data_IF_688439652220
#
_entry.id   IF_688439652220
#
_cell.length_a   1.000
_cell.length_b   1.000
_cell.length_c   1.000
_cell.angle_alpha   90.00
_cell.angle_beta   90.00
_cell.angle_gamma   90.00
#
_symmetry.space_group_name_H-M   'P 1'
#
loop_
_entity.id
_entity.type
_entity.pdbx_description
1 polymer ?
#
# COMPACT_ATOMS: atom_id res chain seq x y z
N UNK A 1 4.46 3.51 13.05
CA UNK A 1 4.66 4.86 12.81
C UNK A 1 3.48 4.92 11.76
N UNK A 2 4.15 4.45 10.18
CA UNK A 2 2.66 4.27 9.26
C UNK A 2 1.61 4.10 10.11
N UNK A 3 1.22 2.84 9.77
CA UNK A 3 -0.12 2.22 10.45
C UNK A 3 -0.44 1.85 11.49
N UNK A 4 0.36 2.62 12.79
CA UNK A 4 -0.51 2.73 14.18
C UNK A 4 -0.12 1.35 14.67
N UNK A 5 0.34 0.30 13.95
CA UNK A 5 -0.11 -1.30 14.62
C UNK A 5 1.20 -1.99 14.17
N UNK A 6 1.94 -2.64 14.53
CA UNK A 6 2.96 -3.78 15.06
C UNK A 6 2.70 -4.45 13.72
N UNK A 7 3.61 -4.73 12.68
CA UNK A 7 3.79 -5.93 11.78
C UNK A 7 4.26 -6.83 12.09
N UNK A 8 3.69 -8.19 11.09
CA UNK A 8 4.35 -9.11 11.30
C UNK A 8 5.11 -9.35 10.26
N UNK A 9 5.90 -10.55 10.70
CA UNK A 9 6.75 -11.03 10.09
C UNK A 9 6.61 -12.00 8.91
N UNK A 10 6.76 -11.79 7.87
CA UNK A 10 6.96 -12.59 6.71
C UNK A 10 7.95 -12.84 6.34
N UNK A 11 7.55 -14.64 6.39
CA UNK A 11 9.06 -15.93 6.10
C UNK A 11 8.83 -16.25 4.83
N UNK A 12 9.81 -16.67 4.30
CA UNK A 12 10.14 -17.62 2.90
C UNK A 12 9.04 -19.15 3.26
N UNK A 13 8.07 -19.09 2.12
CA UNK A 13 7.06 -20.14 2.04
C UNK A 13 7.85 -21.60 1.51
N UNK A 14 9.18 -20.82 0.68
CA UNK A 14 9.73 -22.28 -0.37
C UNK A 14 11.10 -21.54 0.01
N UNK A 15 12.19 -22.64 -0.46
CA UNK A 15 13.19 -22.19 -0.77
C UNK A 15 13.68 -21.93 -2.21
N UNK A 16 14.54 -20.96 -3.10
CA UNK A 16 14.57 -20.26 -4.22
C UNK A 16 16.19 -19.99 -4.04
N UNK A 17 17.07 -20.67 -5.00
CA UNK A 17 18.70 -20.82 -4.67
C UNK A 17 18.80 -19.08 -5.25
N UNK A 18 18.53 -18.76 -6.44
CA UNK A 18 18.35 -17.32 -7.59
C UNK A 18 18.48 -16.00 -6.23
N UNK A 19 17.39 -16.24 -4.95
CA UNK A 19 17.14 -15.23 -4.74
C UNK A 19 18.11 -15.38 -3.20
N UNK A 20 19.05 -16.42 -3.00
CA UNK A 20 19.77 -16.96 -1.79
C UNK A 20 18.61 -17.21 -0.84
N UNK A 21 17.43 -17.76 -0.27
CA UNK A 21 16.52 -17.70 0.09
C UNK A 21 16.13 -19.56 0.36
N UNK A 22 15.98 -19.47 1.85
CA UNK A 22 15.37 -20.42 2.30
C UNK A 22 13.89 -20.77 3.10
N UNK A 23 13.54 -21.47 3.11
CA UNK A 23 12.14 -22.04 4.07
C UNK A 23 12.45 -21.56 5.67
N UNK A 24 10.94 -20.84 5.73
CA UNK A 24 11.38 -20.06 6.88
C UNK A 24 12.33 -18.74 6.74
N UNK A 25 12.96 -18.65 6.26
CA UNK A 25 13.93 -16.63 6.37
C UNK A 25 12.75 -15.81 6.40
N UNK A 26 13.32 -15.03 7.16
CA UNK A 26 12.45 -13.26 7.10
C UNK A 26 12.58 -12.84 5.93
N UNK A 27 11.64 -12.32 5.12
CA UNK A 27 11.57 -12.13 3.73
C UNK A 27 11.07 -10.37 3.58
N UNK A 28 10.18 -10.37 4.47
CA UNK A 28 9.29 -8.93 4.67
C UNK A 28 8.48 -8.86 6.21
N UNK A 29 7.52 -7.82 5.53
CA UNK A 29 6.89 -6.89 7.11
C UNK A 29 5.35 -6.64 6.38
N UNK A 30 4.40 -7.23 7.25
CA UNK A 30 3.08 -6.76 6.42
C UNK A 30 1.74 -6.25 7.95
N UNK A 31 1.06 -5.85 7.60
CA UNK A 31 -0.33 -4.89 8.18
C UNK A 31 -1.32 -5.42 7.85
N UNK A 32 -2.17 -6.12 8.22
CA UNK A 32 -3.72 -5.90 7.92
C UNK A 32 -4.77 -5.12 8.72
N UNK A 33 -5.05 -3.72 7.90
CA UNK A 33 -5.56 -3.15 9.12
C UNK A 33 -7.76 -3.69 8.53
N UNK A 34 -8.37 -3.43 9.76
CA UNK A 34 -9.52 -3.55 9.75
C UNK A 34 -10.24 -2.78 10.30
N UNK A 35 -11.46 -2.18 10.26
CA UNK A 35 -12.21 -1.24 10.90
C UNK A 35 -11.75 0.50 11.30
N UNK A 36 -11.59 0.81 12.43
CA UNK A 36 -11.41 2.32 12.25
C UNK A 36 -9.68 2.57 11.45
N UNK A 37 -9.15 2.05 11.98
CA UNK A 37 -7.50 2.09 12.07
C UNK A 37 -7.94 1.92 10.21
N UNK A 38 -8.17 1.33 9.32
CA UNK A 38 -8.35 0.87 7.70
C UNK A 38 -8.71 2.63 7.49
N UNK A 39 -10.11 2.79 7.83
CA UNK A 39 -10.72 4.26 7.56
C UNK A 39 -9.77 5.07 7.97
N UNK A 40 -8.71 5.33 8.82
CA UNK A 40 -7.98 6.55 9.49
C UNK A 40 -6.71 6.63 8.59
N UNK A 41 -6.37 5.80 7.86
CA UNK A 41 -4.94 5.35 7.21
C UNK A 41 -5.24 5.62 5.87
N UNK A 42 -7.05 5.40 5.22
CA UNK A 42 -7.25 5.79 4.24
C UNK A 42 -7.39 7.41 3.69
N UNK A 43 -8.14 8.03 5.14
CA UNK A 43 -8.05 9.10 4.86
C UNK A 43 -6.78 10.25 4.94
N UNK A 44 -5.78 9.73 5.79
CA UNK A 44 -4.14 10.33 5.59
C UNK A 44 -3.90 10.05 4.75
N UNK A 45 -3.70 8.82 4.05
CA UNK A 45 -3.72 8.32 2.83
C UNK A 45 -3.87 9.27 1.27
N UNK A 46 -5.31 9.57 1.47
CA UNK A 46 -5.90 10.07 0.16
C UNK A 46 -5.69 11.69 0.69
N UNK A 47 -5.87 12.34 1.84
CA UNK A 47 -5.62 13.85 1.92
C UNK A 47 -4.28 14.37 2.13
N UNK A 48 -3.33 13.17 2.60
CA UNK A 48 -1.97 13.58 3.15
C UNK A 48 -0.98 13.16 2.57
N UNK A 49 -1.05 11.86 1.72
CA UNK A 49 0.40 11.34 1.70
C UNK A 49 0.30 11.13 0.20
N UNK A 50 -0.87 11.02 -0.72
CA UNK A 50 -0.79 10.88 -2.33
C UNK A 50 -0.63 12.03 -2.89
N UNK A 51 -1.33 13.18 -2.12
CA UNK A 51 -0.62 14.87 -2.46
C UNK A 51 0.86 15.28 -2.50
N UNK A 52 1.73 14.27 -1.50
CA UNK A 52 3.58 14.79 -1.50
C UNK A 52 3.83 13.61 -2.07
N UNK A 53 3.71 12.85 -2.76
CA UNK A 53 4.21 12.58 -3.86
C UNK A 53 4.63 12.81 -4.76
N UNK A 54 6.30 13.06 -5.46
CA UNK A 54 6.51 14.04 -6.32
C UNK A 54 5.79 13.76 -7.48
N UNK A 55 5.92 14.74 -8.24
CA UNK A 55 4.77 15.06 -9.81
C UNK A 55 3.64 14.37 -10.08
N UNK A 56 2.95 14.03 -8.51
CA UNK A 56 1.80 13.27 -8.25
C UNK A 56 0.52 13.72 -9.91
N UNK A 57 -0.22 12.94 -10.72
CA UNK A 57 -0.77 13.17 -11.35
C UNK A 57 -1.63 12.60 -11.32
N UNK A 58 -2.19 11.70 -10.28
CA UNK A 58 -3.27 10.97 -10.23
C UNK A 58 -2.68 9.05 -10.03
N UNK A 59 -3.63 8.71 -9.73
CA UNK A 59 -3.38 6.93 -9.19
C UNK A 59 -3.53 6.24 -10.52
N UNK A 60 -3.09 5.55 -11.14
CA UNK A 60 -3.42 4.39 -12.70
C UNK A 60 -4.79 3.67 -12.05
N UNK A 61 -5.81 4.14 -12.99
CA UNK A 61 -6.88 2.60 -12.98
C UNK A 61 -6.55 1.49 -13.12
N UNK A 62 -5.44 0.92 -14.34
CA UNK A 62 -5.10 -0.22 -14.50
C UNK A 62 -4.74 -1.51 -13.43
N UNK A 63 -4.99 -0.88 -11.97
CA UNK A 63 -3.82 -1.99 -11.06
C UNK A 63 -5.25 -2.27 -10.48
N UNK A 64 -6.09 -2.64 -10.59
CA UNK A 64 -7.06 -3.44 -9.94
C UNK A 64 -6.94 -5.11 -10.81
N UNK A 65 -7.33 -5.98 -9.97
CA UNK A 65 -7.12 -7.28 -10.22
C UNK A 65 -7.87 -8.43 -10.51
N UNK A 66 -8.79 -7.65 -11.47
CA UNK A 66 -10.16 -8.42 -12.09
C UNK A 66 -11.20 -8.41 -11.13
N UNK A 67 -11.27 -8.28 -10.10
CA UNK A 67 -12.10 -8.73 -9.00
C UNK A 67 -12.21 -7.53 -8.18
N UNK A 68 -12.44 -6.19 -8.57
CA UNK A 68 -12.16 -5.35 -7.75
C UNK A 68 -11.83 -4.79 -6.93
N UNK A 69 -10.32 -5.86 -6.48
CA UNK A 69 -9.52 -5.25 -5.44
C UNK A 69 -8.63 -4.36 -6.24
N UNK A 70 -7.80 -3.52 -5.87
CA UNK A 70 -6.91 -2.84 -6.02
C UNK A 70 -5.21 -2.38 -5.57
N UNK A 71 -4.24 -2.69 -6.33
CA UNK A 71 -3.11 -2.47 -5.61
C UNK A 71 -2.31 -0.97 -5.94
N UNK A 72 -1.90 -0.56 -5.04
CA UNK A 72 -0.74 0.66 -4.78
C UNK A 72 0.38 0.76 -4.31
N UNK A 73 1.31 1.17 -5.79
CA UNK A 73 2.71 1.05 -4.91
C UNK A 73 3.00 2.09 -4.93
N UNK A 74 3.91 3.11 -3.50
CA UNK A 74 4.80 3.51 -3.54
C UNK A 74 6.33 3.41 -3.24
N UNK A 75 6.95 4.14 -4.05
CA UNK A 75 8.14 3.95 -3.95
C UNK A 75 8.99 4.44 -3.20
N UNK A 76 9.06 5.41 -2.45
CA UNK A 76 9.77 5.72 -1.14
C UNK A 76 8.51 6.21 0.01
N UNK A 77 9.33 5.00 1.13
CA UNK A 77 8.09 5.91 2.64
C UNK A 77 8.38 7.38 2.79
N UNK A 78 8.81 8.16 3.01
CA UNK A 78 9.48 9.49 3.11
C UNK A 78 8.31 10.42 2.78
N UNK A 79 6.91 9.86 2.20
CA UNK A 79 5.91 10.52 1.62
C UNK A 79 4.97 10.36 2.89
N UNK A 80 4.83 9.60 3.46
CA UNK A 80 4.39 9.63 4.99
C UNK A 80 5.17 10.68 6.30
N UNK A 81 4.48 11.37 6.68
CA UNK A 81 4.78 12.62 7.59
C UNK A 81 5.12 11.56 9.05
N UNK A 82 5.01 10.36 8.98
CA UNK A 82 5.30 9.98 10.41
C UNK A 82 6.85 9.55 10.26
N UNK A 83 7.39 9.55 8.98
CA UNK A 83 9.06 8.98 8.63
C UNK A 83 9.38 10.65 8.57
N UNK A 84 10.88 10.32 9.67
CA UNK A 84 12.02 11.44 9.55
C UNK A 84 12.47 11.10 8.51
N UNK A 85 13.12 12.09 7.28
CA UNK A 85 13.67 11.87 6.53
C UNK A 85 15.13 11.80 6.43
N UNK A 86 15.33 12.66 7.55
CA UNK A 86 16.77 12.69 8.31
C UNK A 86 17.43 11.17 8.72
N UNK A 87 16.72 10.69 9.12
CA UNK A 87 16.84 9.23 10.27
C UNK A 87 16.58 8.17 9.36
N UNK A 88 16.07 8.22 7.88
CA UNK A 88 15.68 7.10 7.26
C UNK A 88 17.45 6.54 5.95
N UNK A 89 17.70 5.44 6.63
CA UNK A 89 19.23 5.29 6.44
C UNK A 89 19.10 4.90 4.64
N UNK A 90 17.60 4.24 4.42
CA UNK A 90 17.70 3.83 3.04
C UNK A 90 16.47 4.28 2.62
N UNK A 91 15.60 4.48 1.53
CA UNK A 91 14.82 4.79 0.58
C UNK A 91 14.08 3.20 0.77
N UNK A 92 12.96 2.86 1.39
CA UNK A 92 12.46 1.46 0.36
C UNK A 92 10.52 1.95 0.32
N UNK A 93 10.33 1.14 -0.50
CA UNK A 93 8.94 0.73 -1.25
C UNK A 93 8.11 0.46 -0.53
N UNK A 94 6.85 0.66 -0.47
CA UNK A 94 6.10 -0.47 0.01
C UNK A 94 4.83 -0.73 -0.86
N UNK A 95 4.14 -1.66 -1.30
CA UNK A 95 2.66 -2.01 -1.61
C UNK A 95 1.66 -1.82 -0.89
N UNK A 96 0.27 -1.40 -1.02
CA UNK A 96 -0.81 -1.13 -0.35
C UNK A 96 -2.14 -1.95 -1.36
N UNK A 97 -2.61 -3.04 -0.95
CA UNK A 97 -4.13 -3.86 -1.81
C UNK A 97 -4.79 -3.34 -0.74
N UNK A 98 -5.93 -2.48 -1.61
CA UNK A 98 -6.67 -2.22 -0.98
C UNK A 98 -8.54 -3.44 -1.58
N UNK A 99 -8.48 -4.23 -0.20
CA UNK A 99 -9.33 -5.41 -0.70
C UNK A 99 -10.87 -5.06 -0.21
N UNK A 100 -11.55 -5.56 -1.22
CA UNK A 100 -13.03 -4.43 -1.35
C UNK A 100 -14.26 -6.13 -1.71
N UNK A 101 -15.43 -5.68 -1.86
CA UNK A 101 -16.41 -6.35 -2.20
C UNK A 101 -16.86 -6.48 -3.16
N UNK A 102 -16.34 -5.73 -3.87
CA UNK A 102 -16.48 -5.49 -5.49
C UNK A 102 -16.50 -6.85 -6.13
N UNK A 103 -17.05 -7.31 -7.07
CA UNK A 103 -16.98 -8.20 -8.17
C UNK A 103 -16.39 -8.28 -9.40
N UNK A 104 -16.28 -6.70 -10.37
CA UNK A 104 -15.65 -6.38 -10.60
C UNK A 104 -14.45 -5.00 -11.01
N UNK A 105 -13.67 -5.30 -11.62
CA UNK A 105 -12.73 -3.25 -11.65
C UNK A 105 -13.72 -2.28 -11.91
N UNK A 106 -14.85 -2.10 -13.01
CA UNK A 106 -15.34 -1.25 -12.79
C UNK A 106 -16.56 -0.55 -11.32
N UNK A 107 -17.31 -1.65 -10.62
CA UNK A 107 -17.56 -1.26 -9.12
C UNK A 107 -16.45 -1.02 -8.04
N UNK A 108 -15.12 -1.64 -8.18
CA UNK A 108 -13.95 -1.46 -7.01
C UNK A 108 -13.76 0.10 -7.80
N UNK A 109 -13.75 0.16 -9.19
CA UNK A 109 -13.29 1.80 -9.60
C UNK A 109 -14.17 2.81 -8.61
N UNK A 110 -15.56 2.85 -9.11
CA UNK A 110 -16.51 3.84 -8.47
C UNK A 110 -16.73 3.68 -7.01
N UNK A 111 -16.23 2.59 -6.60
CA UNK A 111 -16.41 2.48 -4.65
C UNK A 111 -14.79 3.05 -4.52
N UNK A 112 -14.10 2.92 -4.98
CA UNK A 112 -12.30 3.93 -4.45
C UNK A 112 -12.70 5.05 -5.14
N UNK A 113 -13.58 5.77 -5.81
CA UNK A 113 -13.66 7.18 -6.06
C UNK A 113 -14.54 7.64 -5.56
N UNK A 114 -15.49 7.23 -5.33
CA UNK A 114 -16.68 8.14 -4.08
C UNK A 114 -15.85 8.03 -2.98
N UNK A 115 -14.88 7.10 -2.30
CA UNK A 115 -14.34 7.47 -1.17
C UNK A 115 -12.63 8.51 -1.08
N UNK A 116 -13.05 9.24 -2.78
CA UNK A 116 -12.25 10.24 -2.84
C UNK A 116 -10.45 10.28 -3.47
N UNK A 117 -10.52 8.62 -3.44
CA UNK A 117 -9.30 8.54 -4.39
C UNK A 117 -9.20 9.45 -6.13
N UNK A 118 -7.89 9.32 -5.42
CA UNK A 118 -7.54 10.31 -7.01
C UNK A 118 -7.25 9.61 -8.08
N UNK A 119 -8.02 9.28 -8.85
CA UNK A 119 -7.67 8.84 -10.12
C UNK A 119 -7.17 9.69 -11.38
N UNK A 120 -5.82 9.02 -12.18
CA UNK A 120 -5.93 9.79 -13.28
C UNK A 120 -6.95 9.52 -14.24
N UNK A 121 -7.16 10.83 -15.22
CA UNK A 121 -7.89 10.78 -15.96
C UNK A 121 -7.58 10.61 -16.79
#
# INVERSE_FOLDING_TARGET
LITGQKPALRRAHKSISNFKLRKGMPVGLMVTLRGERMFDFVERLIGVVLPRIRDFRGISKRSFDGRGNYSLGIHDQSVFPEINPDEAVKNRGLEITFVTTAQTNEAGEKLLSAFGFPFKK
#
